data_IF_765526760710
#
_entry.id   IF_765526760710
#
_cell.length_a   1.000
_cell.length_b   1.000
_cell.length_c   1.000
_cell.angle_alpha   90.00
_cell.angle_beta   90.00
_cell.angle_gamma   90.00
#
_symmetry.space_group_name_H-M   'P 1'
#
loop_
_entity.id
_entity.type
_entity.pdbx_description
1 polymer ?
#
# COMPACT_ATOMS: atom_id res chain seq x y z
N UNK A 1 -13.28 -11.37 12.07
CA UNK A 1 -12.14 -11.69 11.60
C UNK A 1 -11.82 -10.93 10.63
N UNK A 2 -10.87 -10.36 10.53
CA UNK A 2 -10.37 -9.42 9.29
C UNK A 2 -9.33 -9.56 8.47
N UNK A 3 -9.19 -10.45 7.47
CA UNK A 3 -8.60 -10.86 6.52
C UNK A 3 -8.32 -9.89 5.71
N UNK A 4 -9.22 -8.27 5.74
CA UNK A 4 -8.24 -7.46 4.73
C UNK A 4 -7.68 -6.66 5.38
N UNK A 5 -7.25 -6.65 6.68
CA UNK A 5 -6.14 -5.98 7.25
C UNK A 5 -4.70 -7.19 7.29
N UNK A 6 -5.12 -8.20 6.98
CA UNK A 6 -4.14 -9.52 7.25
C UNK A 6 -3.63 -9.57 5.56
N UNK A 7 -3.97 -9.33 4.69
CA UNK A 7 -3.69 -8.89 3.31
C UNK A 7 -3.22 -7.93 3.17
N UNK A 8 -3.51 -6.52 3.70
CA UNK A 8 -2.88 -5.38 3.29
C UNK A 8 -1.48 -5.32 3.76
N UNK A 9 -1.81 -6.05 5.63
CA UNK A 9 0.12 -5.93 5.86
C UNK A 9 0.84 -6.74 5.35
N UNK A 10 0.62 -7.80 4.63
CA UNK A 10 0.95 -8.55 3.75
C UNK A 10 1.87 -8.21 2.27
N UNK A 11 0.81 -7.42 2.16
CA UNK A 11 1.20 -6.53 0.49
C UNK A 11 2.35 -5.61 0.88
N UNK A 12 2.44 -4.88 1.88
CA UNK A 12 2.93 -3.79 2.71
C UNK A 12 4.16 -4.13 2.61
N UNK A 13 4.45 -5.56 3.29
CA UNK A 13 5.92 -6.16 3.60
C UNK A 13 6.66 -6.73 2.47
N UNK A 14 6.03 -7.15 1.09
CA UNK A 14 6.27 -7.51 0.53
C UNK A 14 6.94 -6.39 -0.08
N UNK A 15 6.17 -5.49 -0.16
CA UNK A 15 6.42 -3.83 -0.84
C UNK A 15 7.72 -3.41 -0.54
N UNK A 16 7.86 -3.32 0.79
CA UNK A 16 8.73 -3.15 1.69
C UNK A 16 10.12 -3.92 1.18
N UNK A 17 9.83 -5.62 1.32
CA UNK A 17 10.78 -6.76 0.53
C UNK A 17 11.53 -5.63 -0.45
N UNK A 18 10.94 -5.69 -0.96
CA UNK A 18 10.84 -5.34 -2.71
C UNK A 18 11.39 -3.93 -2.87
N UNK A 19 11.39 -2.67 -2.40
CA UNK A 19 11.34 -1.40 -2.73
C UNK A 19 12.58 -1.03 -1.01
N UNK A 20 12.15 -1.18 -0.17
CA UNK A 20 13.19 -1.07 0.93
C UNK A 20 12.35 0.10 1.27
N UNK A 21 13.21 1.32 2.08
CA UNK A 21 12.70 2.77 2.47
C UNK A 21 11.76 3.65 1.44
N UNK A 22 11.84 2.91 -0.25
CA UNK A 22 10.68 3.85 -0.88
C UNK A 22 8.97 3.61 -1.21
N UNK A 23 9.25 2.27 -0.37
CA UNK A 23 8.04 1.00 -0.38
C UNK A 23 6.76 2.43 -0.69
N UNK A 24 6.54 3.02 0.35
CA UNK A 24 5.50 3.77 0.39
C UNK A 24 5.08 5.08 -0.64
N UNK A 25 6.03 5.53 -0.90
CA UNK A 25 5.91 6.20 -1.90
C UNK A 25 5.81 5.66 -2.95
N UNK A 26 6.05 4.20 -3.59
CA UNK A 26 5.92 3.58 -4.64
C UNK A 26 4.48 3.09 -4.72
N UNK A 27 4.03 2.68 -3.42
CA UNK A 27 2.65 2.49 -2.87
C UNK A 27 1.35 3.82 -3.43
N UNK A 28 1.95 4.74 -3.02
CA UNK A 28 0.85 5.82 -2.91
C UNK A 28 1.17 6.78 -4.51
N UNK A 29 2.10 6.06 -5.04
CA UNK A 29 2.10 6.53 -6.73
C UNK A 29 0.95 5.66 -7.76
N UNK A 30 1.28 4.65 -6.99
CA UNK A 30 0.36 3.08 -7.75
C UNK A 30 -1.16 3.70 -7.19
N UNK A 31 -1.78 4.45 -6.38
CA UNK A 31 -2.70 4.86 -5.52
C UNK A 31 -3.05 5.99 -6.39
N UNK A 32 -1.87 6.80 -6.94
CA UNK A 32 -2.36 7.61 -8.24
C UNK A 32 -2.61 7.71 -9.05
N UNK A 33 -2.03 6.40 -9.72
CA UNK A 33 -2.40 6.05 -11.26
C UNK A 33 -3.70 5.43 -11.05
N UNK A 34 -4.26 4.71 -10.15
CA UNK A 34 -5.44 3.91 -9.68
C UNK A 34 -6.85 5.43 -9.71
N UNK A 35 -6.48 6.03 -9.57
CA UNK A 35 -7.42 7.51 -9.11
C UNK A 35 -7.55 8.05 -10.32
N UNK A 36 -6.55 7.86 -10.85
CA UNK A 36 -6.77 9.30 -12.37
C UNK A 36 -7.66 8.38 -13.19
N UNK A 37 -7.05 6.74 -13.18
CA UNK A 37 -8.20 5.94 -14.14
C UNK A 37 -9.37 5.45 -13.77
N UNK A 38 -9.85 6.37 -12.68
CA UNK A 38 -11.07 6.36 -12.69
C UNK A 38 -11.72 4.90 -11.45
N UNK A 39 -10.22 3.93 -11.05
CA UNK A 39 -10.60 2.69 -10.23
C UNK A 39 -10.88 3.34 -8.60
N UNK A 40 -11.57 3.62 -8.42
CA UNK A 40 -11.67 4.22 -6.73
C UNK A 40 -11.24 3.11 -5.93
N UNK A 41 -11.55 1.17 -6.21
CA UNK A 41 -11.73 0.59 -5.64
C UNK A 41 -9.80 0.01 -5.27
N UNK A 42 -9.41 0.18 -6.17
CA UNK A 42 -7.63 0.04 -6.20
C UNK A 42 -6.85 1.07 -6.00
N UNK A 43 -7.59 2.04 -5.84
CA UNK A 43 -7.49 3.24 -5.45
C UNK A 43 -6.94 3.48 -3.89
N UNK A 44 -8.41 2.85 -2.86
CA UNK A 44 -8.37 2.87 -2.02
C UNK A 44 -7.49 1.59 -1.37
N UNK A 45 -7.47 0.56 -1.81
CA UNK A 45 -7.04 -0.53 -1.49
C UNK A 45 -5.31 -0.17 -1.87
N UNK A 46 -4.51 0.89 -2.86
CA UNK A 46 -3.44 1.03 -2.41
C UNK A 46 -3.08 1.85 -1.10
N UNK A 47 -3.58 2.85 -1.11
CA UNK A 47 -3.88 3.83 0.16
C UNK A 47 -3.42 3.03 1.38
N UNK A 48 -4.43 1.94 1.57
CA UNK A 48 -4.70 1.35 3.07
C UNK A 48 -3.39 0.44 2.83
N UNK A 49 -2.73 0.13 1.72
CA UNK A 49 -1.30 -0.50 1.81
C UNK A 49 -0.09 0.62 2.42
N UNK A 50 -0.27 1.61 1.58
CA UNK A 50 0.99 2.49 1.53
C UNK A 50 1.16 3.22 2.96
N UNK A 51 -0.45 3.22 4.20
CA UNK A 51 -0.26 3.45 5.20
C UNK A 51 0.19 2.40 5.98
N UNK A 52 -0.31 1.18 5.73
CA UNK A 52 0.64 -0.08 6.40
C UNK A 52 2.09 0.17 6.45
N UNK A 53 2.58 0.30 4.91
CA UNK A 53 4.01 -0.01 4.86
C UNK A 53 4.62 1.46 5.76
N UNK A 54 3.87 2.17 5.84
CA UNK A 54 4.80 3.60 6.38
C UNK A 54 4.64 3.14 7.78
N UNK A 55 4.04 2.39 8.51
CA UNK A 55 3.57 2.75 9.95
C UNK A 55 4.82 1.44 9.80
N UNK A 56 5.23 0.50 9.13
CA UNK A 56 6.13 -0.35 9.27
C UNK A 56 7.60 0.39 9.18
N UNK A 57 7.42 1.03 8.48
CA UNK A 57 8.95 1.77 8.28
C UNK A 57 9.40 2.73 9.25
N UNK A 58 8.27 3.52 9.62
CA UNK A 58 8.48 4.13 11.13
C UNK A 58 8.78 3.66 12.18
N UNK A 59 8.84 2.32 12.40
CA UNK A 59 8.57 1.54 13.74
C UNK A 59 10.45 1.24 14.14
#
# INVERSE_FOLDING_TARGET
MDDNGEAVDQAAREAIDQYGGTAASVLRERAEVADHIGDELSAKAWRDIASAAERMLNT
#
